data_IF_384567876926
#
_entry.id   IF_384567876926
#
_cell.length_a   1.000
_cell.length_b   1.000
_cell.length_c   1.000
_cell.angle_alpha   90.00
_cell.angle_beta   90.00
_cell.angle_gamma   90.00
#
_symmetry.space_group_name_H-M   'P 1'
#
loop_
_entity.id
_entity.type
_entity.pdbx_description
1 polymer ?
#
# COMPACT_ATOMS: atom_id res chain seq x y z
N UNK A 1 7.55 16.42 -14.78
CA UNK A 1 7.64 15.79 -14.09
C UNK A 1 7.51 14.37 -14.91
N UNK A 2 8.22 13.12 -15.02
CA UNK A 2 8.15 12.13 -16.08
C UNK A 2 7.05 11.13 -15.92
N UNK A 3 6.68 10.49 -16.28
CA UNK A 3 5.75 9.80 -15.47
C UNK A 3 6.31 8.22 -16.16
N UNK A 4 6.14 7.00 -15.23
CA UNK A 4 6.58 5.24 -15.87
C UNK A 4 5.56 4.72 -15.65
N UNK A 5 5.51 4.14 -16.77
CA UNK A 5 4.13 2.64 -17.50
C UNK A 5 4.80 1.85 -17.91
N UNK A 6 4.49 0.76 -17.40
CA UNK A 6 4.49 -0.78 -18.20
C UNK A 6 3.79 -0.68 -19.59
N UNK A 7 2.65 0.02 -19.72
CA UNK A 7 1.87 0.17 -20.95
C UNK A 7 2.01 1.75 -21.59
N UNK A 8 2.31 1.96 -22.00
CA UNK A 8 2.53 3.86 -22.26
C UNK A 8 1.66 4.22 -22.81
N UNK A 9 0.92 3.78 -24.08
CA UNK A 9 -0.32 3.97 -24.55
C UNK A 9 -1.48 4.04 -23.63
N UNK A 10 -1.94 3.34 -22.77
CA UNK A 10 -2.48 2.68 -22.09
C UNK A 10 -2.46 4.16 -20.82
N UNK A 11 -1.43 4.85 -20.63
CA UNK A 11 -1.17 5.94 -19.55
C UNK A 11 -1.63 7.11 -20.16
N UNK A 12 -1.17 6.93 -21.18
CA UNK A 12 -1.96 8.62 -22.26
C UNK A 12 -3.09 8.56 -22.79
N UNK A 13 -3.58 7.21 -22.88
CA UNK A 13 -5.65 7.34 -22.69
C UNK A 13 -5.84 7.81 -21.45
N UNK A 14 -5.26 7.47 -20.14
CA UNK A 14 -5.61 7.73 -19.17
C UNK A 14 -5.13 9.39 -18.82
N UNK A 15 -4.69 10.12 -19.92
CA UNK A 15 -4.28 11.63 -19.56
C UNK A 15 -3.05 12.26 -19.11
N UNK A 16 -2.16 11.11 -19.03
CA UNK A 16 -0.96 11.15 -18.42
C UNK A 16 0.00 11.71 -19.48
N UNK A 17 0.78 12.39 -19.76
CA UNK A 17 2.07 13.57 -20.89
C UNK A 17 3.07 12.67 -20.01
N UNK A 18 4.21 12.78 -20.95
CA UNK A 18 5.67 12.73 -20.43
C UNK A 18 6.03 11.30 -20.03
N UNK A 19 5.06 10.57 -20.89
CA UNK A 19 5.04 9.04 -20.61
C UNK A 19 6.02 8.38 -20.72
N UNK A 20 6.91 7.57 -20.21
CA UNK A 20 8.02 6.90 -20.41
C UNK A 20 7.77 4.87 -20.09
N UNK A 21 7.94 3.88 -20.88
CA UNK A 21 8.18 2.45 -21.04
C UNK A 21 8.75 2.57 -19.93
N UNK A 22 8.72 1.68 -18.42
CA UNK A 22 8.99 1.18 -17.62
C UNK A 22 8.51 0.01 -16.56
N UNK A 23 9.28 -1.46 -16.64
CA UNK A 23 8.62 -2.14 -15.58
C UNK A 23 9.47 -1.98 -14.20
N UNK A 24 9.15 -3.03 -13.62
CA UNK A 24 10.07 -3.43 -12.68
C UNK A 24 10.88 -4.64 -13.32
N UNK A 25 11.75 -4.43 -14.04
CA UNK A 25 12.99 -4.78 -14.35
C UNK A 25 14.45 -4.66 -14.83
N UNK A 26 15.01 -5.02 -14.84
CA UNK A 26 16.81 -4.33 -15.72
C UNK A 26 16.45 -4.17 -17.12
N UNK A 27 15.51 -3.90 -17.68
CA UNK A 27 15.80 -3.54 -19.07
C UNK A 27 16.54 -2.66 -19.69
N UNK A 28 16.99 -1.81 -21.10
CA UNK A 28 17.89 -0.97 -20.67
C UNK A 28 16.34 0.50 -21.25
N UNK A 29 15.50 -0.24 -21.33
CA UNK A 29 14.22 0.68 -21.53
C UNK A 29 14.05 1.02 -20.10
N UNK A 30 14.00 0.64 -19.68
CA UNK A 30 13.63 1.09 -17.55
C UNK A 30 14.81 1.24 -17.39
N UNK A 31 15.89 1.65 -17.70
CA UNK A 31 17.29 2.19 -17.15
C UNK A 31 17.03 3.57 -18.07
N UNK A 32 16.81 3.69 -19.53
CA UNK A 32 16.44 4.65 -19.75
C UNK A 32 15.81 5.52 -19.22
N UNK A 33 14.20 5.18 -18.89
CA UNK A 33 13.61 5.88 -18.33
C UNK A 33 13.54 6.82 -17.15
N UNK A 34 14.66 6.25 -16.41
CA UNK A 34 15.47 6.73 -15.20
C UNK A 34 16.26 8.16 -15.34
N UNK A 35 17.16 8.03 -16.54
CA UNK A 35 18.21 8.94 -16.86
C UNK A 35 18.00 9.88 -16.25
N UNK A 36 18.67 11.09 -15.80
CA UNK A 36 18.33 12.48 -15.43
C UNK A 36 17.22 12.82 -14.69
N UNK A 37 16.71 11.74 -13.72
CA UNK A 37 15.95 11.68 -12.86
C UNK A 37 16.99 11.64 -11.04
N UNK A 38 16.76 12.46 -10.39
CA UNK A 38 17.06 12.87 -8.98
C UNK A 38 16.70 12.22 -8.03
N UNK A 39 14.96 12.30 -8.33
CA UNK A 39 14.25 11.77 -7.25
C UNK A 39 13.13 11.14 -7.78
N UNK A 40 12.87 9.56 -7.31
CA UNK A 40 12.22 8.27 -7.92
C UNK A 40 10.92 8.33 -6.70
N UNK A 41 10.27 8.66 -7.05
CA UNK A 41 8.96 8.51 -6.49
C UNK A 41 8.09 6.78 -7.23
N UNK A 42 8.64 5.64 -6.07
CA UNK A 42 8.24 4.38 -6.00
C UNK A 42 7.16 3.70 -5.45
N UNK A 43 5.77 3.62 -6.11
CA UNK A 43 4.97 2.34 -6.09
C UNK A 43 4.98 1.56 -5.81
N UNK A 44 5.13 0.43 -4.90
CA UNK A 44 5.12 -1.19 -5.43
C UNK A 44 3.85 -2.45 -6.21
N UNK A 45 5.11 -2.81 -6.78
CA UNK A 45 4.59 -3.49 -7.82
C UNK A 45 3.55 -4.36 -7.16
N UNK A 46 3.17 -5.14 -8.14
CA UNK A 46 1.48 -5.50 -7.88
C UNK A 46 2.06 -6.89 -6.92
N UNK A 47 1.47 -7.54 -5.86
CA UNK A 47 1.06 -9.21 -5.91
C UNK A 47 1.87 -9.56 -6.82
N UNK A 48 2.90 -10.88 -6.56
CA UNK A 48 3.10 -11.78 -7.71
C UNK A 48 4.13 -12.62 -6.76
N UNK A 49 4.50 -13.50 -6.63
CA UNK A 49 5.87 -14.93 -6.12
C UNK A 49 6.90 -14.01 -6.46
N UNK A 50 7.77 -13.11 -7.41
CA UNK A 50 8.93 -12.44 -8.07
C UNK A 50 8.73 -11.16 -7.08
N UNK A 51 7.95 -10.98 -6.16
CA UNK A 51 7.65 -9.28 -6.02
C UNK A 51 9.04 -8.43 -6.01
N UNK A 52 9.53 -8.95 -4.81
CA UNK A 52 10.89 -8.73 -4.05
C UNK A 52 12.21 -8.42 -5.33
N UNK A 53 11.67 -9.50 -6.33
CA UNK A 53 12.83 -9.35 -7.29
C UNK A 53 12.70 -8.65 -7.96
N UNK A 54 11.24 -8.11 -8.52
CA UNK A 54 11.27 -7.39 -9.42
C UNK A 54 11.55 -5.69 -8.53
N UNK A 55 11.40 -5.59 -7.72
CA UNK A 55 11.98 -4.63 -6.89
C UNK A 55 12.74 -4.22 -7.12
N UNK A 56 13.70 -5.41 -6.98
CA UNK A 56 15.72 -5.60 -6.83
C UNK A 56 16.35 -4.96 -8.14
N UNK A 57 15.31 -5.61 -9.30
CA UNK A 57 15.66 -5.23 -10.47
C UNK A 57 15.39 -3.77 -11.17
N UNK A 58 14.37 -3.34 -10.45
CA UNK A 58 13.89 -1.99 -10.48
C UNK A 58 15.13 -0.92 -9.77
N UNK A 59 15.16 -1.23 -8.71
CA UNK A 59 16.20 -0.23 -8.03
C UNK A 59 17.28 -0.23 -8.38
N UNK A 60 17.69 -1.77 -9.02
CA UNK A 60 19.36 -1.54 -9.59
C UNK A 60 18.98 -0.59 -10.71
N UNK A 61 18.03 -0.59 -11.90
CA UNK A 61 18.34 0.30 -12.73
C UNK A 61 18.36 1.68 -12.61
N UNK A 62 17.39 1.95 -10.94
CA UNK A 62 17.68 3.33 -10.75
C UNK A 62 18.87 3.71 -10.48
N UNK A 63 19.42 3.14 -9.86
CA UNK A 63 21.37 3.17 -9.81
C UNK A 63 21.90 3.34 -10.80
N UNK A 64 21.36 2.82 -11.63
CA UNK A 64 22.66 2.58 -13.07
C UNK A 64 22.01 3.83 -13.41
N UNK A 65 20.92 4.73 -13.27
CA UNK A 65 20.56 5.56 -14.01
C UNK A 65 20.91 6.81 -13.47
N UNK A 66 21.84 6.36 -12.16
CA UNK A 66 21.90 7.72 -11.99
C UNK A 66 20.67 8.21 -10.47
N UNK A 67 19.95 7.65 -9.95
CA UNK A 67 18.60 8.45 -9.25
C UNK A 67 19.66 8.54 -7.73
N UNK A 68 19.56 9.21 -7.02
CA UNK A 68 20.24 9.52 -5.66
C UNK A 68 18.43 9.03 -4.84
N UNK A 69 17.61 9.75 -4.61
CA UNK A 69 16.67 9.67 -4.12
C UNK A 69 15.35 8.93 -4.08
N UNK A 70 15.02 7.72 -3.32
CA UNK A 70 13.94 6.96 -3.60
C UNK A 70 13.07 7.30 -2.43
N UNK A 71 12.00 7.75 -2.81
CA UNK A 71 10.11 7.95 -2.19
C UNK A 71 9.42 6.90 -2.47
N UNK A 72 9.36 5.75 -1.77
CA UNK A 72 9.22 4.71 -1.46
C UNK A 72 7.79 4.08 -0.84
N UNK A 73 6.43 4.02 -1.67
CA UNK A 73 5.61 3.75 -0.87
C UNK A 73 5.54 2.20 -0.27
N UNK A 74 5.57 2.24 0.78
CA UNK A 74 6.16 0.87 1.39
C UNK A 74 4.64 0.35 2.45
N UNK A 75 4.98 -0.25 3.56
CA UNK A 75 3.42 -0.89 4.03
C UNK A 75 3.83 -0.43 5.86
N UNK A 76 2.74 -0.14 6.47
CA UNK A 76 2.90 -0.19 7.86
C UNK A 76 3.36 -1.01 8.74
N UNK A 77 3.96 -0.74 9.75
CA UNK A 77 4.75 -2.13 10.51
C UNK A 77 5.74 -3.01 9.71
N UNK A 78 5.64 -3.06 8.15
CA UNK A 78 7.15 -3.87 7.78
C UNK A 78 8.08 -3.93 8.45
N UNK A 79 8.21 -5.29 8.39
CA UNK A 79 9.53 -6.21 9.57
C UNK A 79 9.75 -7.53 8.64
N UNK A 80 10.74 -8.08 9.06
CA UNK A 80 11.52 -9.18 8.40
C UNK A 80 9.98 -10.93 9.25
N UNK A 81 9.27 -10.27 10.33
CA UNK A 81 9.13 -11.02 11.21
C UNK A 81 6.87 -10.69 10.73
N UNK A 82 7.10 -10.41 9.91
CA UNK A 82 5.80 -9.47 9.46
C UNK A 82 4.84 -10.75 9.73
N UNK A 83 3.73 -11.13 9.83
CA UNK A 83 2.45 -11.64 10.09
C UNK A 83 1.91 -11.46 8.53
N UNK A 84 1.69 -10.35 7.95
CA UNK A 84 1.06 -10.35 6.69
C UNK A 84 2.47 -10.01 5.84
N UNK A 85 2.10 -11.26 4.76
CA UNK A 85 3.14 -11.71 3.97
C UNK A 85 4.18 -10.78 3.14
N UNK A 86 2.65 -9.94 2.57
CA UNK A 86 3.96 -8.78 1.74
C UNK A 86 4.30 -7.28 3.11
N UNK A 87 4.06 -7.55 4.12
CA UNK A 87 4.60 -6.88 4.48
C UNK A 87 6.53 -7.20 5.04
N UNK A 88 6.61 -8.40 4.74
CA UNK A 88 7.86 -9.06 4.54
C UNK A 88 8.98 -8.86 3.23
N UNK A 89 7.85 -8.52 2.29
CA UNK A 89 8.36 -8.02 1.10
C UNK A 89 8.82 -6.14 0.82
N UNK A 90 7.54 -5.60 1.42
CA UNK A 90 8.12 -4.40 1.85
C UNK A 90 9.46 -3.96 2.65
N UNK A 91 9.44 -4.79 3.97
CA UNK A 91 10.92 -4.67 4.49
C UNK A 91 12.04 -5.03 3.91
N UNK A 92 11.78 -5.96 2.76
CA UNK A 92 12.93 -6.70 2.28
C UNK A 92 13.23 -5.25 0.84
N UNK A 93 12.53 -4.80 0.55
CA UNK A 93 12.65 -3.64 -0.43
C UNK A 93 13.03 -2.39 0.41
N UNK A 94 12.37 -2.31 1.32
CA UNK A 94 13.11 -0.75 1.88
C UNK A 94 14.61 -1.14 2.34
N UNK A 95 15.32 -2.55 3.05
CA UNK A 95 16.57 -2.82 3.44
C UNK A 95 17.46 -2.98 2.05
N UNK A 96 16.69 -3.38 0.77
CA UNK A 96 17.58 -3.26 0.21
C UNK A 96 17.75 -1.57 -1.14
N UNK A 97 16.63 -1.14 -0.83
CA UNK A 97 17.30 0.71 -0.99
C UNK A 97 18.06 1.28 -0.20
N UNK A 98 17.60 0.60 0.87
CA UNK A 98 19.53 1.31 2.12
C UNK A 98 20.53 0.79 1.77
N UNK A 99 20.79 -0.32 1.47
CA UNK A 99 21.72 -0.99 1.19
C UNK A 99 22.36 -0.57 0.10
N UNK A 100 21.87 -0.04 -1.22
CA UNK A 100 21.72 0.30 -2.56
C UNK A 100 22.82 1.98 -2.35
N UNK A 101 22.39 2.64 -0.86
CA UNK A 101 22.47 3.98 -0.45
C UNK A 101 22.34 5.06 -0.93
N UNK A 102 20.70 4.78 -2.02
CA UNK A 102 19.74 5.86 -2.09
C UNK A 102 19.62 6.26 -0.38
N UNK A 103 19.36 7.68 -0.92
CA UNK A 103 18.82 8.58 0.45
C UNK A 103 16.97 8.26 0.04
N UNK A 104 16.34 8.27 1.16
CA UNK A 104 15.27 6.66 0.88
C UNK A 104 14.05 7.90 2.24
N UNK A 105 12.67 8.25 1.36
CA UNK A 105 11.44 8.58 2.53
C UNK A 105 10.35 7.17 1.92
N UNK A 106 10.37 6.68 3.02
CA UNK A 106 9.34 5.44 3.29
C UNK A 106 8.28 6.03 3.48
N UNK A 107 7.18 6.01 2.56
CA UNK A 107 5.76 5.99 3.05
C UNK A 107 4.96 4.74 3.74
N UNK A 108 4.72 4.32 4.70
CA UNK A 108 4.73 3.14 5.39
C UNK A 108 2.72 3.28 5.10
N UNK A 109 2.04 3.14 4.33
CA UNK A 109 0.54 2.65 3.97
C UNK A 109 -0.36 1.64 5.16
N UNK A 110 -1.13 1.92 6.16
CA UNK A 110 -1.87 0.65 6.74
C UNK A 110 -3.00 0.50 5.57
N UNK A 111 -3.65 -0.51 5.58
CA UNK A 111 -4.51 -0.82 4.62
C UNK A 111 -5.10 -0.22 4.45
N UNK A 112 -6.03 0.40 3.28
CA UNK A 112 -6.85 1.03 2.81
C UNK A 112 -7.99 1.34 3.13
N UNK A 113 -8.87 2.15 3.44
CA UNK A 113 -10.27 1.84 3.70
C UNK A 113 -11.22 2.03 2.58
N UNK A 114 -10.69 1.98 1.46
CA UNK A 114 -12.09 1.45 0.15
C UNK A 114 -12.04 0.26 -0.36
N UNK A 115 -10.37 -1.05 0.07
CA UNK A 115 -10.46 -2.47 0.18
C UNK A 115 -11.32 -2.74 1.13
N UNK A 116 -11.59 -2.55 2.10
CA UNK A 116 -12.85 -2.83 2.73
C UNK A 116 -14.07 -2.46 2.67
N UNK A 117 -14.15 -0.96 2.33
CA UNK A 117 -15.75 -0.53 1.73
C UNK A 117 -16.09 -1.06 0.48
N UNK A 118 -15.04 -1.94 -0.38
CA UNK A 118 -15.52 -2.73 -1.57
C UNK A 118 -16.01 -3.51 -1.69
N UNK A 119 -15.28 -4.65 -0.57
CA UNK A 119 -15.96 -5.69 -0.17
C UNK A 119 -17.05 -5.39 0.41
N UNK A 120 -17.31 -4.75 1.44
CA UNK A 120 -18.92 -4.46 1.98
C UNK A 120 -19.74 -4.46 0.49
N UNK A 121 -19.72 -3.50 -0.01
CA UNK A 121 -20.36 -3.25 -1.48
C UNK A 121 -20.85 -4.74 -2.44
N UNK A 122 -19.45 -5.31 -2.65
CA UNK A 122 -20.10 -6.06 -3.49
C UNK A 122 -20.08 -7.54 -3.26
N UNK A 123 -20.21 -7.88 -1.77
CA UNK A 123 -20.01 -8.97 -1.22
C UNK A 123 -20.88 -8.93 0.22
N UNK A 124 -21.16 -7.56 0.45
CA UNK A 124 -22.20 -7.81 1.53
C UNK A 124 -21.87 -8.27 3.19
N UNK A 125 -20.65 -8.44 3.20
CA UNK A 125 -20.02 -8.96 4.33
C UNK A 125 -18.73 -9.11 4.05
N UNK A 126 -17.75 -8.96 5.30
CA UNK A 126 -16.53 -9.38 5.18
C UNK A 126 -16.44 -10.69 6.18
N UNK A 127 -15.33 -11.35 5.76
CA UNK A 127 -15.58 -12.58 5.99
C UNK A 127 -13.77 -12.73 5.87
N UNK A 128 -13.38 -13.12 7.51
CA UNK A 128 -12.14 -13.26 7.74
C UNK A 128 -11.53 -13.40 9.47
N UNK A 129 -10.40 -13.87 9.69
CA UNK A 129 -9.85 -14.04 10.61
C UNK A 129 -8.84 -13.56 11.64
N UNK A 130 -9.91 -11.77 11.49
CA UNK A 130 -9.28 -10.76 12.41
C UNK A 130 -9.80 -10.49 13.57
N UNK A 131 -10.55 -11.51 14.17
CA UNK A 131 -11.36 -11.45 15.56
C UNK A 131 -11.94 -10.39 15.96
N UNK A 132 -11.52 -9.84 17.24
CA UNK A 132 -11.44 -8.24 17.56
C UNK A 132 -10.13 -7.19 17.51
N UNK A 133 -9.08 -7.80 17.01
CA UNK A 133 -8.23 -6.95 16.23
C UNK A 133 -8.65 -5.31 15.50
N UNK A 134 -7.96 -4.65 15.70
CA UNK A 134 -7.97 -3.30 14.61
C UNK A 134 -7.08 -2.93 13.75
N UNK A 135 -7.52 -2.11 13.06
CA UNK A 135 -6.68 -1.47 11.79
C UNK A 135 -6.88 0.08 12.01
N UNK A 136 -6.03 0.72 11.58
CA UNK A 136 -6.46 1.94 11.48
C UNK A 136 -6.07 2.34 9.95
N UNK A 137 -6.87 2.06 9.05
CA UNK A 137 -6.65 2.17 7.97
C UNK A 137 -6.79 3.47 7.19
N UNK A 138 -6.32 3.76 5.61
CA UNK A 138 -5.89 4.98 5.87
C UNK A 138 -6.85 5.23 4.00
N UNK A 139 -7.14 6.17 4.07
CA UNK A 139 -7.35 6.51 2.71
C UNK A 139 -6.44 7.22 1.69
N UNK A 140 -6.68 5.96 0.68
CA UNK A 140 -5.78 6.68 -0.67
C UNK A 140 -5.56 7.93 -1.09
N UNK A 141 -6.35 9.02 -1.16
CA UNK A 141 -6.42 10.05 -1.51
C UNK A 141 -5.50 10.63 -0.07
N UNK A 142 -5.11 10.55 0.82
CA UNK A 142 -5.00 11.35 1.59
C UNK A 142 -3.00 10.64 1.66
N UNK A 143 -3.02 9.86 1.75
CA UNK A 143 -1.61 9.25 0.85
C UNK A 143 -0.84 10.04 -0.24
N UNK A 144 -1.59 9.58 -1.05
CA UNK A 144 -1.47 10.73 -2.68
C UNK A 144 -0.93 12.10 -2.42
N UNK A 145 -1.75 12.73 -1.49
CA UNK A 145 -1.61 14.18 -1.60
C UNK A 145 -0.04 14.53 -0.46
N UNK A 146 -0.03 13.39 0.62
CA UNK A 146 1.51 13.24 1.65
C UNK A 146 2.30 13.17 0.08
N UNK A 147 2.50 12.42 -0.44
CA UNK A 147 3.58 11.59 -1.60
C UNK A 147 3.84 12.54 -2.07
N UNK A 148 2.68 13.53 -2.82
CA UNK A 148 2.57 14.93 -3.59
C UNK A 148 3.40 16.05 -2.81
N UNK A 149 3.19 15.79 -1.52
CA UNK A 149 3.65 17.12 -0.86
C UNK A 149 5.27 16.94 -0.34
N UNK A 150 5.25 15.89 -0.32
CA UNK A 150 6.94 15.36 -0.33
C UNK A 150 7.63 15.59 -1.30
N UNK A 151 7.39 15.15 -2.18
CA UNK A 151 8.04 15.69 -3.50
C UNK A 151 8.37 16.67 -4.22
N UNK A 152 7.32 18.08 -3.55
CA UNK A 152 7.89 19.60 -4.00
C UNK A 152 8.97 19.62 -3.09
N UNK A 153 9.58 19.14 -1.86
CA UNK A 153 10.69 19.41 -1.16
C UNK A 153 11.36 17.99 -0.37
N UNK A 154 11.83 17.39 -1.72
CA UNK A 154 12.06 15.93 -1.09
C UNK A 154 12.82 15.85 -0.02
N UNK A 155 14.26 16.89 0.04
CA UNK A 155 15.36 16.94 0.83
C UNK A 155 15.13 16.66 2.51
N UNK A 156 13.98 17.73 2.47
CA UNK A 156 13.49 17.74 3.76
C UNK A 156 13.15 16.58 4.28
N UNK A 157 12.97 15.10 3.56
CA UNK A 157 12.19 14.10 4.39
C UNK A 157 12.86 13.23 3.91
N UNK A 158 14.59 13.29 3.63
CA UNK A 158 15.78 12.29 3.44
C UNK A 158 15.63 11.32 4.75
N UNK A 159 16.07 10.21 4.81
CA UNK A 159 15.91 8.77 5.57
C UNK A 159 15.01 9.01 6.72
N UNK A 160 13.54 9.39 6.15
CA UNK A 160 12.44 9.74 6.94
C UNK A 160 11.52 7.93 6.71
N UNK A 161 11.18 7.90 7.83
CA UNK A 161 10.02 6.89 7.58
C UNK A 161 9.04 7.46 8.09
N UNK A 162 7.57 7.55 7.20
CA UNK A 162 6.55 8.22 7.94
C UNK A 162 5.03 7.28 8.07
N UNK A 163 4.34 6.74 8.86
CA UNK A 163 3.41 5.93 8.75
C UNK A 163 2.17 6.55 8.42
N UNK A 164 1.91 6.29 7.32
CA UNK A 164 0.03 6.96 6.85
C UNK A 164 -0.94 5.54 7.42
N UNK A 165 -1.40 6.52 8.58
CA UNK A 165 -2.42 5.65 8.91
C UNK A 165 -4.11 6.66 8.69
N UNK A 166 -5.31 5.87 8.60
CA UNK A 166 -6.04 6.84 9.10
C UNK A 166 -6.23 7.67 10.26
N UNK A 167 -7.12 8.34 11.54
CA UNK A 167 -7.55 8.86 12.25
C UNK A 167 -7.40 7.82 13.86
N UNK A 168 -8.17 6.64 13.03
CA UNK A 168 -9.05 5.77 14.32
C UNK A 168 -8.40 4.79 13.97
N UNK A 169 -8.81 3.95 15.53
CA UNK A 169 -8.70 1.86 15.24
C UNK A 169 -9.25 1.22 14.93
N UNK A 170 -10.09 0.41 13.81
CA UNK A 170 -11.62 -0.32 13.95
C UNK A 170 -11.30 -1.29 13.91
N UNK A 171 -12.56 -1.91 14.23
CA UNK A 171 -12.56 -3.76 14.46
C UNK A 171 -13.15 -3.98 12.82
N UNK A 172 -13.24 -4.93 12.52
CA UNK A 172 -13.73 -5.28 11.31
C UNK A 172 -15.56 -5.34 11.71
N UNK A 173 -15.98 -5.23 12.74
CA UNK A 173 -17.45 -5.34 13.21
C UNK A 173 -17.62 -3.48 13.13
N UNK A 174 -16.99 -2.83 13.56
CA UNK A 174 -17.46 -1.48 13.24
C UNK A 174 -17.07 -0.95 12.10
N UNK A 175 -16.18 -1.31 11.52
CA UNK A 175 -16.26 -1.18 9.93
C UNK A 175 -17.50 -1.28 9.68
N UNK A 176 -17.93 -3.01 9.46
CA UNK A 176 -19.26 -2.71 8.83
C UNK A 176 -20.25 -2.42 8.81
N UNK A 177 -20.10 -2.19 10.59
CA UNK A 177 -21.74 -0.88 10.78
C UNK A 177 -21.26 0.19 10.58
N UNK A 178 -20.30 0.99 10.09
CA UNK A 178 -20.05 2.28 9.76
C UNK A 178 -20.80 1.95 8.20
N UNK A 179 -19.92 1.07 7.48
CA UNK A 179 -20.79 0.91 5.90
C UNK A 179 -22.17 0.47 5.90
N UNK A 180 -22.65 -0.26 7.01
CA UNK A 180 -23.86 -0.05 6.79
C UNK A 180 -24.61 0.87 6.84
N UNK A 181 -24.61 1.61 8.05
CA UNK A 181 -25.36 2.79 8.13
C UNK A 181 -25.23 3.54 6.83
N UNK A 182 -23.78 4.04 6.21
CA UNK A 182 -24.27 4.40 5.15
C UNK A 182 -25.18 4.23 4.12
N UNK A 183 -25.05 2.78 3.62
CA UNK A 183 -25.40 2.15 2.93
C UNK A 183 -26.83 1.90 2.61
N UNK A 184 -27.39 1.99 3.98
CA UNK A 184 -28.94 1.63 4.83
C UNK A 184 -29.34 0.32 4.29
N UNK A 185 -28.15 -0.58 4.20
CA UNK A 185 -28.63 -2.28 4.21
C UNK A 185 -27.37 -3.13 5.25
N UNK A 186 -27.81 -4.06 5.95
CA UNK A 186 -27.32 -4.90 6.58
C UNK A 186 -26.36 -5.74 6.62
N UNK A 187 -25.20 -5.04 6.50
CA UNK A 187 -23.70 -5.85 6.47
C UNK A 187 -22.83 -6.06 7.59
N UNK A 188 -22.67 -7.38 7.46
CA UNK A 188 -21.21 -8.65 8.50
C UNK A 188 -20.35 -8.94 8.52
N UNK A 189 -19.54 -8.14 9.56
CA UNK A 189 -18.26 -9.41 9.86
C UNK A 189 -18.64 -9.98 10.31
N UNK A 190 -18.21 -11.34 9.52
CA UNK A 190 -18.23 -12.90 9.65
C UNK A 190 -16.91 -13.53 10.18
N UNK A 191 -16.62 -13.85 11.74
CA UNK A 191 -15.44 -14.21 11.63
C UNK A 191 -15.45 -15.07 11.51
N UNK A 192 -14.02 -16.06 11.20
CA UNK A 192 -13.52 -17.24 10.54
C UNK A 192 -12.76 -17.51 11.47
N UNK A 193 -12.05 -19.19 11.74
CA UNK A 193 -11.24 -19.46 12.09
C UNK A 193 -9.75 -19.43 10.48
N UNK A 194 -8.75 -19.57 10.67
CA UNK A 194 -8.20 -19.49 9.82
C UNK A 194 -8.20 -20.79 8.70
N UNK A 195 -8.26 -21.87 9.34
CA UNK A 195 -8.63 -22.96 7.87
C UNK A 195 -10.19 -22.68 7.38
N UNK A 196 -11.37 -21.89 8.01
CA UNK A 196 -12.40 -21.90 7.52
C UNK A 196 -12.34 -20.65 6.73
N UNK A 197 -10.97 -19.54 6.42
CA UNK A 197 -10.79 -18.43 6.09
C UNK A 197 -10.27 -19.18 4.59
N UNK A 198 -8.94 -20.24 5.10
CA UNK A 198 -8.43 -21.11 3.88
C UNK A 198 -9.67 -21.83 3.06
N UNK A 199 -10.60 -22.09 3.57
CA UNK A 199 -11.33 -22.78 2.20
C UNK A 199 -12.80 -22.33 1.60
N UNK A 200 -12.87 -20.74 2.51
CA UNK A 200 -14.03 -19.68 2.00
C UNK A 200 -13.44 -18.95 0.47
N UNK A 201 -11.63 -18.92 0.67
CA UNK A 201 -11.57 -18.26 -0.41
C UNK A 201 -11.18 -19.41 -2.05
N UNK A 202 -11.35 -20.79 -1.63
CA UNK A 202 -11.18 -21.48 -2.70
C UNK A 202 -12.39 -21.46 -4.05
N UNK A 203 -13.27 -20.25 -3.91
CA UNK A 203 -13.86 -20.03 -4.56
C UNK A 203 -13.33 -19.26 -5.99
N UNK A 204 -11.93 -18.54 -5.36
CA UNK A 204 -11.28 -17.80 -6.19
C UNK A 204 -10.00 -18.58 -6.93
N UNK A 205 -10.05 -18.95 -8.29
CA UNK A 205 -8.92 -19.86 -8.62
C UNK A 205 -7.50 -19.03 -8.65
N UNK A 206 -6.90 -19.20 -7.43
CA UNK A 206 -5.32 -18.76 -7.04
C UNK A 206 -4.42 -19.59 -6.92
N UNK A 207 -3.45 -19.46 -6.80
CA UNK A 207 -2.27 -20.09 -6.10
C UNK A 207 -1.90 -20.12 -4.60
N UNK A 208 -1.45 -21.04 -4.14
CA UNK A 208 -1.67 -20.92 -2.39
C UNK A 208 -0.45 -19.56 -1.56
N UNK A 209 0.11 -18.91 -2.43
CA UNK A 209 0.58 -17.87 -1.90
C UNK A 209 -0.36 -16.49 -1.85
N UNK A 210 -1.08 -16.58 -2.64
CA UNK A 210 -2.00 -15.76 -2.95
C UNK A 210 -2.99 -15.89 -1.96
N UNK A 211 -3.56 -16.88 -1.21
CA UNK A 211 -4.51 -17.57 -0.02
C UNK A 211 -3.60 -17.00 1.04
N UNK A 212 -2.20 -17.31 1.13
CA UNK A 212 -1.44 -16.76 2.43
C UNK A 212 -1.16 -15.40 2.45
N UNK A 213 -1.29 -14.50 1.77
CA UNK A 213 -1.56 -13.07 1.47
C UNK A 213 -2.89 -12.65 1.83
N UNK A 214 -4.10 -13.20 1.16
CA UNK A 214 -5.19 -12.75 1.67
C UNK A 214 -5.61 -13.15 3.26
N UNK A 215 -5.20 -14.59 3.00
CA UNK A 215 -5.42 -14.99 4.74
C UNK A 215 -5.00 -13.70 6.21
N UNK A 216 -3.50 -13.63 5.39
CA UNK A 216 -2.86 -12.82 6.35
C UNK A 216 -2.96 -11.20 6.85
N UNK A 217 -3.54 -11.10 5.93
CA UNK A 217 -4.60 -9.57 5.90
C UNK A 217 -4.80 -9.76 7.49
N UNK A 218 -6.04 -10.58 7.36
CA UNK A 218 -6.54 -10.28 9.19
C UNK A 218 -5.97 -10.94 9.85
N UNK A 219 -4.99 -12.29 9.80
CA UNK A 219 -4.08 -12.62 10.88
C UNK A 219 -3.13 -11.59 11.40
N UNK A 220 -2.93 -10.83 10.94
CA UNK A 220 -1.93 -9.22 11.09
C UNK A 220 -2.84 -8.52 11.62
N UNK A 221 -3.72 -8.41 11.23
CA UNK A 221 -5.15 -7.58 12.36
C UNK A 221 -5.23 -7.82 13.46
N UNK A 222 -6.13 -9.08 13.93
CA UNK A 222 -6.00 -9.90 14.80
C UNK A 222 -4.70 -9.91 16.16
N UNK A 223 -3.56 -10.18 15.72
CA UNK A 223 -2.85 -10.02 16.60
C UNK A 223 -2.13 -8.53 16.32
N UNK A 224 -2.58 -7.44 16.06
CA UNK A 224 -2.45 -6.34 16.22
C UNK A 224 -1.19 -5.40 15.64
N UNK A 225 -0.66 -6.34 14.27
CA UNK A 225 0.35 -5.25 13.33
C UNK A 225 -0.07 -4.23 12.82
N UNK A 226 -1.45 -4.37 12.71
CA UNK A 226 -2.13 -3.15 11.92
C UNK A 226 -3.00 -2.16 12.97
N UNK A 227 -2.22 -2.26 14.43
CA UNK A 227 -3.08 -1.22 15.31
C UNK A 227 -2.08 -0.39 15.15
N UNK A 228 -2.75 1.12 15.81
CA UNK A 228 -1.88 2.48 15.80
C UNK A 228 -1.93 3.16 15.18
N UNK A 229 -2.11 4.85 15.87
CA UNK A 229 -2.64 5.74 14.89
C UNK A 229 -1.36 6.50 14.91
N UNK A 230 -0.99 6.93 13.52
CA UNK A 230 0.02 8.27 13.45
C UNK A 230 -0.41 9.37 13.21
N UNK A 231 0.43 10.62 13.48
CA UNK A 231 0.20 12.00 13.25
C UNK A 231 1.01 12.46 11.92
N UNK A 232 2.11 11.55 11.30
CA UNK A 232 2.70 11.71 10.07
C UNK A 232 1.58 12.48 9.11
N UNK A 233 0.35 12.24 8.59
CA UNK A 233 -0.01 12.77 7.38
C UNK A 233 -0.37 14.21 7.71
N UNK A 234 -0.85 14.66 9.12
CA UNK A 234 -0.92 15.86 9.66
C UNK A 234 -0.05 16.74 9.78
N UNK A 235 0.89 15.79 10.05
CA UNK A 235 2.80 16.84 9.62
C UNK A 235 2.83 16.84 8.59
N UNK A 236 2.52 16.52 7.60
CA UNK A 236 3.03 16.95 6.53
C UNK A 236 2.01 17.70 5.57
N UNK A 237 0.67 17.67 5.83
CA UNK A 237 -0.66 18.27 5.48
C UNK A 237 -1.09 19.26 5.91
N UNK A 238 -1.06 19.40 7.00
CA UNK A 238 -1.44 20.33 7.91
C UNK A 238 -2.45 20.11 8.49
N UNK A 239 -3.75 18.86 7.91
CA UNK A 239 -4.73 18.57 8.41
C UNK A 239 -4.39 17.30 8.29
N UNK A 240 -5.59 17.16 9.68
CA UNK A 240 -5.62 15.68 9.94
C UNK A 240 -6.07 14.28 8.47
N UNK A 241 -5.21 13.21 9.13
CA UNK A 241 -5.67 11.97 8.32
C UNK A 241 -7.23 11.88 8.55
N UNK A 242 -8.28 11.65 6.91
CA UNK A 242 -9.60 11.25 6.47
C UNK A 242 -10.27 10.24 7.38
N UNK A 243 -11.27 10.17 8.12
CA UNK A 243 -11.88 8.85 9.13
C UNK A 243 -12.68 8.08 8.06
N UNK A 244 -12.81 6.52 8.50
CA UNK A 244 -14.01 6.31 7.47
C UNK A 244 -15.14 6.96 7.05
N UNK A 245 -15.76 7.73 8.13
CA UNK A 245 -16.95 8.00 8.02
C UNK A 245 -17.08 9.33 7.19
N UNK A 246 -15.87 10.23 7.09
CA UNK A 246 -15.51 11.65 5.85
C UNK A 246 -15.58 10.58 4.91
N UNK A 247 -14.87 9.63 4.66
CA UNK A 247 -14.57 9.06 3.38
C UNK A 247 -16.12 8.61 2.33
N UNK A 248 -16.79 8.15 3.73
CA UNK A 248 -17.86 7.47 3.31
C UNK A 248 -18.89 8.14 2.08
N UNK A 249 -19.14 9.46 3.46
CA UNK A 249 -19.89 11.26 2.93
C UNK A 249 -18.80 11.63 1.20
N UNK A 250 -17.97 11.48 0.94
CA UNK A 250 -17.47 11.32 -0.33
C UNK A 250 -17.80 10.89 -1.66
N UNK A 251 -18.27 9.30 -1.34
CA UNK A 251 -18.41 8.24 -1.99
C UNK A 251 -19.39 8.87 -2.95
#
# INVERSE_FOLDING_TARGET
MRNLARNKEKAEKMGFSDVFKSSYDKSEDTIKSLEGIDVLFMVSGSENPDRVQQHKDFIDSAKTAGVSHIVYLSFYNASKNSIFTLGRDHYATEEYIKEKGFKYTFLRDNFYVDFFVDMCREYGEIKGPAGNGKVSAVVRSDVSEVAAKILENPEKWENHTLNMTGPEELTMEEITKLVSKYLGKEIKYIPETVDEAYESRKIWKAEQWEYDSWVSTYTAIVEGEQAGVSNDIEKVLGRKATSLTEYLEIL
#
